data_IF_656593628935
#
_entry.id   IF_656593628935
#
_cell.length_a   1.000
_cell.length_b   1.000
_cell.length_c   1.000
_cell.angle_alpha   90.00
_cell.angle_beta   90.00
_cell.angle_gamma   90.00
#
_symmetry.space_group_name_H-M   'P 1'
#
loop_
_entity.id
_entity.type
_entity.pdbx_description
1 polymer ?
#
# COMPACT_ATOMS: atom_id res chain seq x y z
N UNK A 1 11.62 8.84 -5.61
CA UNK A 1 11.60 9.13 -4.35
C UNK A 1 10.79 8.49 -3.11
N UNK A 2 11.43 8.52 -2.04
CA UNK A 2 11.58 7.88 -1.40
C UNK A 2 9.93 7.44 -0.61
N UNK A 3 8.94 6.41 0.17
CA UNK A 3 8.16 6.31 0.73
C UNK A 3 8.01 6.87 2.09
N UNK A 4 7.51 8.12 2.25
CA UNK A 4 7.22 8.80 3.55
C UNK A 4 6.31 8.12 4.38
N UNK A 5 5.17 7.64 4.21
CA UNK A 5 4.00 7.25 4.46
C UNK A 5 3.76 6.03 3.77
N UNK A 6 2.97 4.78 4.56
CA UNK A 6 2.42 3.58 4.00
C UNK A 6 1.57 3.67 4.48
N UNK A 7 -0.21 3.35 4.44
CA UNK A 7 -1.05 2.60 4.70
C UNK A 7 -1.59 1.68 4.65
N UNK A 8 -2.26 0.57 4.85
CA UNK A 8 -2.88 -0.37 4.80
C UNK A 8 -3.78 -1.15 4.96
N UNK A 9 -4.67 -1.74 4.89
CA UNK A 9 -5.89 -2.57 5.58
C UNK A 9 -5.66 -4.18 5.11
N UNK A 10 -4.38 -4.43 4.29
CA UNK A 10 -4.07 -6.06 3.89
C UNK A 10 -3.84 -5.81 2.40
N UNK A 11 -5.49 -5.88 1.77
CA UNK A 11 -5.85 -5.77 0.63
C UNK A 11 -5.42 -4.58 -0.41
N UNK A 12 -5.56 -3.79 0.30
CA UNK A 12 -5.60 -2.14 -0.32
C UNK A 12 -3.96 -1.62 0.46
N UNK A 13 -2.91 -1.39 -0.31
CA UNK A 13 -1.77 -0.77 0.29
C UNK A 13 -1.21 0.42 -0.52
N UNK A 14 -1.54 1.62 0.34
CA UNK A 14 -1.59 2.86 -0.07
C UNK A 14 -0.11 3.56 0.49
N UNK A 15 1.21 3.42 -1.16
CA UNK A 15 2.56 4.99 -0.55
C UNK A 15 2.39 6.10 -0.78
N UNK A 16 2.77 7.08 0.02
CA UNK A 16 2.94 8.80 -0.03
C UNK A 16 4.05 8.68 -0.29
N UNK A 17 4.49 9.81 -1.10
CA UNK A 17 5.93 10.24 -1.38
C UNK A 17 5.90 11.25 -0.28
N UNK A 18 7.46 12.19 -0.31
CA UNK A 18 7.82 12.91 0.14
C UNK A 18 6.77 14.44 0.20
N UNK A 19 6.34 14.43 -0.69
CA UNK A 19 5.37 15.64 -0.70
C UNK A 19 3.59 15.07 -0.33
N UNK A 20 3.69 13.96 0.01
CA UNK A 20 1.88 13.65 0.50
C UNK A 20 1.04 13.28 -0.41
N UNK A 21 1.93 12.48 -1.62
CA UNK A 21 0.96 12.12 -3.08
C UNK A 21 1.36 10.67 -3.01
N UNK A 22 -0.16 10.19 -3.31
CA UNK A 22 -0.04 8.72 -4.00
C UNK A 22 1.06 8.40 -4.72
N UNK A 23 1.80 7.61 -4.91
CA UNK A 23 2.88 6.89 -5.77
C UNK A 23 3.28 5.59 -5.92
N UNK A 24 2.79 4.81 -4.52
CA UNK A 24 2.48 3.70 -4.83
C UNK A 24 0.82 3.13 -4.62
N UNK A 25 0.21 2.18 -5.34
CA UNK A 25 -1.18 1.62 -5.16
C UNK A 25 -1.30 0.52 -5.76
N UNK A 26 -1.53 -0.81 -4.16
CA UNK A 26 -1.33 -2.17 -4.59
C UNK A 26 -3.04 -2.55 -4.24
N UNK A 27 -3.20 -3.01 -4.71
CA UNK A 27 -4.76 -3.95 -5.23
C UNK A 27 -4.81 -5.05 -5.59
N UNK A 28 -5.47 -6.29 -5.16
CA UNK A 28 -6.29 -6.65 -4.37
C UNK A 28 -5.73 -6.92 -2.82
N UNK A 29 -4.34 -6.77 -3.44
CA UNK A 29 -3.40 -7.27 -1.89
C UNK A 29 -1.81 -6.99 -1.92
N UNK A 30 -1.72 -6.59 -0.71
CA UNK A 30 -0.09 -6.11 -0.74
C UNK A 30 0.88 -6.55 -1.45
N UNK A 31 1.61 -5.80 -2.20
CA UNK A 31 2.65 -6.28 -2.91
C UNK A 31 2.38 -7.06 -4.33
N UNK A 32 0.84 -6.54 -4.66
CA UNK A 32 0.52 -8.06 -6.10
C UNK A 32 0.56 -7.28 -7.00
N UNK A 33 -0.26 -6.62 -7.21
CA UNK A 33 -0.62 -5.49 -8.22
C UNK A 33 -0.44 -3.91 -7.80
N UNK A 34 0.66 -3.66 -8.49
CA UNK A 34 0.93 -1.59 -8.22
C UNK A 34 0.32 -1.14 -9.58
N UNK A 35 -0.55 -0.23 -9.11
CA UNK A 35 -1.26 0.32 -9.89
C UNK A 35 -1.11 1.91 -10.36
N UNK A 36 0.56 2.31 -9.76
CA UNK A 36 0.74 3.67 -10.22
C UNK A 36 2.54 3.20 -10.81
N UNK A 37 2.76 1.51 -10.54
CA UNK A 37 3.89 1.33 -11.25
C UNK A 37 5.50 1.99 -10.45
N UNK A 38 5.38 2.95 -9.64
CA UNK A 38 5.89 3.63 -8.51
C UNK A 38 7.44 4.64 -9.60
N UNK A 39 7.38 4.39 -10.61
CA UNK A 39 8.39 5.31 -11.62
C UNK A 39 7.11 7.07 -11.61
N UNK A 40 7.69 7.88 -11.41
CA UNK A 40 7.21 9.37 -11.64
C UNK A 40 5.71 9.38 -12.19
N UNK A 41 4.88 8.36 -11.81
CA UNK A 41 3.86 8.18 -11.90
C UNK A 41 2.54 8.29 -10.18
N UNK A 42 2.29 9.06 -9.77
CA UNK A 42 2.28 9.67 -8.80
C UNK A 42 0.89 10.75 -8.98
N UNK A 43 -0.23 10.44 -8.21
CA UNK A 43 -0.99 11.05 -8.14
C UNK A 43 -0.68 13.14 -7.84
N UNK A 44 -1.21 13.78 -8.53
CA UNK A 44 -0.75 15.19 -8.19
C UNK A 44 -1.96 16.01 -8.07
N UNK A 45 -1.56 17.28 -7.08
CA UNK A 45 -2.34 17.72 -6.23
C UNK A 45 -1.66 19.01 -6.36
N UNK A 46 -2.46 20.13 -6.62
CA UNK A 46 -2.23 21.19 -7.49
C UNK A 46 -3.60 22.67 -6.75
N UNK A 47 -2.70 23.71 -6.14
CA UNK A 47 -3.87 24.43 -6.20
C UNK A 47 -3.51 26.07 -7.59
N UNK A 48 -4.35 26.87 -7.95
CA UNK A 48 -4.36 28.19 -8.80
C UNK A 48 -5.39 28.91 -7.52
N UNK A 49 -4.38 30.10 -7.42
CA UNK A 49 -4.80 31.31 -7.15
C UNK A 49 -4.75 32.99 -8.22
N UNK A 50 -6.07 33.21 -8.16
CA UNK A 50 -5.50 34.18 -9.31
C UNK A 50 -4.75 33.69 -10.64
N UNK A 51 -3.64 34.39 -10.89
CA UNK A 51 -3.20 33.80 -12.37
C UNK A 51 -1.72 32.82 -11.59
N UNK A 52 -1.39 32.69 -10.52
CA UNK A 52 -0.48 31.81 -10.29
C UNK A 52 -0.96 30.25 -9.67
N UNK A 53 -0.39 29.30 -10.67
CA UNK A 53 -0.89 27.51 -10.21
C UNK A 53 0.27 27.27 -9.49
N UNK A 54 0.04 26.24 -8.82
CA UNK A 54 1.36 25.23 -7.97
C UNK A 54 1.20 24.01 -8.06
N UNK A 55 1.83 22.52 -7.93
CA UNK A 55 1.90 21.79 -7.90
C UNK A 55 2.71 21.65 -6.64
N UNK A 56 1.96 20.52 -5.76
CA UNK A 56 2.67 20.62 -4.35
C UNK A 56 4.13 19.72 -4.51
N UNK A 57 4.56 19.40 -5.94
CA UNK A 57 6.05 18.77 -6.03
C UNK A 57 6.71 19.48 -6.78
N UNK A 58 5.85 20.92 -7.23
CA UNK A 58 6.84 21.80 -8.30
C UNK A 58 7.86 22.83 -6.91
N UNK A 59 8.53 22.36 -5.51
CA UNK A 59 9.72 23.19 -5.28
C UNK A 59 9.47 24.54 -4.41
N UNK A 60 8.26 25.05 -4.71
CA UNK A 60 8.35 26.03 -2.85
C UNK A 60 7.19 25.09 -2.22
N UNK A 61 7.20 24.48 -2.13
CA UNK A 61 6.45 23.75 -0.64
C UNK A 61 7.35 23.36 0.23
N UNK A 62 6.71 23.55 1.90
CA UNK A 62 7.48 22.72 3.44
C UNK A 62 6.09 22.04 3.65
N UNK A 63 7.25 20.53 3.51
CA UNK A 63 6.20 19.33 4.07
C UNK A 63 6.55 18.91 5.51
N UNK A 64 5.97 18.30 5.92
CA UNK A 64 6.15 17.83 7.09
C UNK A 64 4.83 16.54 7.48
N UNK A 65 5.19 15.41 7.50
CA UNK A 65 4.14 13.89 7.77
C UNK A 65 4.75 13.72 9.21
N UNK A 66 3.57 12.70 9.21
CA UNK A 66 3.73 11.69 11.10
C UNK A 66 2.42 11.07 10.63
N UNK A 67 2.48 9.50 11.45
CA UNK A 67 1.34 9.14 11.88
C UNK A 67 0.51 9.91 13.10
N UNK A 68 -0.61 9.48 12.92
CA UNK A 68 -1.33 9.63 14.30
C UNK A 68 -1.15 8.98 15.22
N UNK A 69 -1.59 8.88 16.69
CA UNK A 69 -0.60 7.71 17.58
C UNK A 69 -1.82 6.78 17.80
N UNK A 70 -1.19 5.39 17.43
CA UNK A 70 -1.19 4.19 17.71
C UNK A 70 -2.21 3.35 16.41
N UNK A 71 -2.01 4.35 15.21
CA UNK A 71 -2.59 4.03 14.26
C UNK A 71 -2.05 4.25 12.59
N UNK A 72 -2.05 3.88 11.83
CA UNK A 72 -1.88 4.00 10.27
C UNK A 72 -2.81 4.93 9.47
N UNK A 73 -3.06 6.18 10.44
CA UNK A 73 -3.44 7.08 9.35
C UNK A 73 -2.37 7.86 9.65
N UNK A 74 -2.19 8.94 8.45
CA UNK A 74 -1.24 10.15 8.73
C UNK A 74 -1.85 11.26 8.80
N UNK A 75 -1.44 12.27 8.70
CA UNK A 75 -1.54 13.44 9.07
C UNK A 75 -0.11 14.27 7.85
N UNK A 76 -0.49 14.88 6.93
CA UNK A 76 0.86 15.80 6.46
C UNK A 76 0.28 17.43 5.99
N UNK A 77 1.36 17.99 6.44
CA UNK A 77 1.26 19.22 6.14
C UNK A 77 1.87 19.80 5.21
N UNK A 78 1.32 20.57 3.76
CA UNK A 78 2.23 21.17 3.14
C UNK A 78 2.12 22.46 2.89
N UNK A 79 2.99 23.77 3.34
CA UNK A 79 2.66 25.23 3.10
C UNK A 79 3.44 25.55 2.30
N UNK A 80 3.07 26.49 1.57
CA UNK A 80 3.46 27.64 0.40
C UNK A 80 3.57 29.12 0.87
N UNK A 81 4.64 29.38 1.09
CA UNK A 81 4.86 30.69 1.72
C UNK A 81 4.46 32.25 0.58
N UNK A 82 4.93 31.61 -0.89
CA UNK A 82 4.66 32.43 -1.85
C UNK A 82 3.08 32.86 -2.06
N UNK A 83 2.28 31.71 -1.78
CA UNK A 83 1.08 31.33 -2.13
C UNK A 83 0.00 32.11 -1.14
N UNK A 84 1.00 32.11 0.12
CA UNK A 84 0.13 32.47 1.46
C UNK A 84 -0.76 31.30 1.93
N UNK A 85 -0.70 29.62 1.31
CA UNK A 85 -1.50 28.74 1.68
C UNK A 85 -0.99 27.64 1.82
N UNK A 86 -2.00 27.20 2.84
CA UNK A 86 -1.69 26.00 3.71
C UNK A 86 -2.94 24.67 3.19
N UNK A 87 -2.22 23.00 3.05
CA UNK A 87 -2.85 22.28 2.63
C UNK A 87 -2.71 21.13 3.78
N UNK A 88 -3.50 20.64 4.81
CA UNK A 88 -3.66 19.60 5.19
C UNK A 88 -4.02 18.38 4.87
N UNK A 89 -3.69 17.09 5.13
CA UNK A 89 -3.81 15.91 4.73
C UNK A 89 -3.81 15.29 5.79
N UNK A 90 -5.06 14.42 5.85
CA UNK A 90 -5.74 13.10 7.12
C UNK A 90 -6.12 12.11 6.11
N UNK A 91 -4.82 11.63 6.19
CA UNK A 91 -4.98 9.87 5.15
C UNK A 91 -4.82 8.63 5.85
N UNK A 92 -6.29 7.63 5.45
CA UNK A 92 -5.98 6.52 5.83
C UNK A 92 -6.48 5.60 4.91
N UNK A 93 -6.13 4.00 4.99
CA UNK A 93 -7.18 3.05 4.30
C UNK A 93 -8.46 2.71 5.89
N UNK A 94 -9.19 2.29 4.89
CA UNK A 94 -10.45 1.93 5.78
C UNK A 94 -10.30 0.52 6.19
N UNK A 95 -10.43 0.35 7.26
CA UNK A 95 -9.51 -0.94 7.74
C UNK A 95 -11.18 -1.98 7.30
N UNK A 96 -12.31 -2.29 7.11
CA UNK A 96 -13.32 -3.21 6.59
C UNK A 96 -13.83 -3.27 4.83
N UNK A 97 -13.18 -2.29 4.28
CA UNK A 97 -13.27 -2.19 2.67
C UNK A 97 -12.32 -1.69 2.19
N UNK A 98 -12.28 -1.95 0.71
CA UNK A 98 -11.09 -1.50 -0.37
C UNK A 98 -11.30 0.08 -0.19
N UNK A 99 -11.49 1.07 0.72
CA UNK A 99 -11.34 2.52 0.14
C UNK A 99 -9.60 3.52 0.61
N UNK A 100 -9.41 4.17 -0.38
CA UNK A 100 -8.43 4.84 0.43
C UNK A 100 -9.29 6.61 0.83
N UNK A 101 -9.08 6.91 1.45
CA UNK A 101 -9.43 7.73 1.83
C UNK A 101 -8.86 9.31 2.75
N UNK A 102 -8.93 10.86 1.79
CA UNK A 102 -8.06 11.53 2.21
C UNK A 102 -9.18 12.75 2.56
N UNK A 103 -8.98 13.42 3.66
CA UNK A 103 -9.39 14.54 3.77
C UNK A 103 -8.51 15.69 3.67
N UNK A 104 -8.72 16.85 3.03
CA UNK A 104 -7.75 18.04 2.40
C UNK A 104 -8.58 19.31 3.19
N UNK A 105 -7.85 19.85 4.13
CA UNK A 105 -7.93 20.70 4.67
C UNK A 105 -7.48 22.23 4.01
N UNK A 106 -7.97 23.22 3.21
CA UNK A 106 -7.32 24.33 2.50
C UNK A 106 -6.97 25.66 3.15
N UNK A 107 -6.32 26.61 3.83
CA UNK A 107 -6.46 27.22 4.65
C UNK A 107 -5.68 28.60 3.90
N UNK A 108 -6.41 29.82 3.81
CA UNK A 108 -5.53 31.12 3.89
C UNK A 108 -4.94 30.92 4.96
N UNK A 109 -3.69 31.80 4.41
CA UNK A 109 -2.53 32.34 5.05
C UNK A 109 -2.73 33.91 5.10
N UNK A 110 -3.30 34.35 3.90
CA UNK A 110 -3.49 35.98 3.23
C UNK A 110 -4.28 37.01 4.35
N UNK A 111 -4.29 37.83 4.74
CA UNK A 111 -4.61 38.97 5.77
C UNK A 111 -6.13 39.56 4.30
N UNK A 112 -6.31 38.54 3.69
CA UNK A 112 -7.65 39.18 2.92
C UNK A 112 -8.33 38.06 2.00
N UNK A 113 -9.41 38.26 1.46
CA UNK A 113 -10.49 36.87 1.27
C UNK A 113 -9.62 36.42 -0.40
N UNK A 114 -9.71 35.72 -0.69
CA UNK A 114 -9.32 35.27 -2.05
C UNK A 114 -10.65 34.02 -2.53
N UNK A 115 -10.17 34.06 -4.04
CA UNK A 115 -10.67 33.20 -4.83
C UNK A 115 -9.68 31.83 -4.96
N UNK A 116 -9.34 30.59 -5.02
CA UNK A 116 -8.96 29.34 -5.00
C UNK A 116 -9.25 28.38 -5.34
N UNK A 117 -8.60 27.16 -6.28
CA UNK A 117 -9.04 26.39 -7.01
C UNK A 117 -7.97 25.41 -6.47
N UNK A 118 -8.47 23.82 -6.18
CA UNK A 118 -7.66 22.41 -6.05
C UNK A 118 -8.20 21.87 -7.36
N UNK A 119 -7.31 20.98 -7.63
CA UNK A 119 -7.33 20.30 -8.73
C UNK A 119 -6.11 19.01 -7.68
N UNK A 120 -7.19 17.98 -7.96
CA UNK A 120 -6.66 16.53 -7.69
C UNK A 120 -7.08 15.98 -9.16
N UNK A 121 -5.58 15.35 -9.67
CA UNK A 121 -5.33 14.50 -10.56
C UNK A 121 -5.05 13.50 -10.16
N UNK A 122 -5.57 11.66 -10.99
CA UNK A 122 -5.10 10.58 -10.99
C UNK A 122 -4.62 10.23 -11.92
N UNK A 123 -4.06 9.16 -12.34
CA UNK A 123 -3.47 8.30 -12.91
C UNK A 123 -2.99 6.66 -12.58
N UNK A 124 -3.48 5.96 -13.29
CA UNK A 124 -3.26 4.25 -13.26
C UNK A 124 -2.53 3.92 -14.34
N UNK A 125 -1.83 2.98 -13.94
CA UNK A 125 -1.02 1.30 -14.90
C UNK A 125 -1.76 0.03 -14.49
N UNK A 126 -3.57 0.51 -14.14
CA UNK A 126 -4.26 -0.79 -13.74
C UNK A 126 -3.45 -2.16 -14.49
N UNK A 127 -3.89 -3.23 -13.12
CA UNK A 127 -2.74 -4.42 -13.34
C UNK A 127 -1.35 -4.25 -13.69
N UNK A 128 -0.52 -3.36 -12.88
CA UNK A 128 0.86 -3.08 -13.69
C UNK A 128 1.28 -3.34 -14.47
N UNK A 129 0.50 -2.74 -15.40
CA UNK A 129 0.98 -2.77 -16.99
C UNK A 129 0.60 -1.62 -18.37
N UNK A 130 1.24 -0.83 -18.71
CA UNK A 130 1.34 0.00 -19.59
C UNK A 130 0.88 -0.15 -21.17
N UNK A 131 0.96 -1.67 -21.29
CA UNK A 131 1.01 -2.54 -22.31
C UNK A 131 -0.76 -2.84 -22.85
N UNK A 132 -1.25 -2.93 -21.78
CA UNK A 132 -2.96 -2.92 -22.17
C UNK A 132 -3.81 -1.04 -22.00
N UNK A 133 -4.52 -1.25 -23.02
CA UNK A 133 -5.53 -0.06 -22.47
C UNK A 133 -6.08 0.00 -21.54
N UNK A 134 -6.62 1.06 -20.69
CA UNK A 134 -6.99 1.27 -19.55
C UNK A 134 -8.40 2.16 -20.07
N UNK A 135 -9.24 2.08 -19.29
CA UNK A 135 -10.84 2.96 -19.74
C UNK A 135 -11.15 3.70 -19.04
N UNK A 136 -11.36 5.28 -18.75
CA UNK A 136 -12.08 5.91 -17.48
C UNK A 136 -12.65 7.35 -18.24
N UNK A 137 -13.97 7.10 -17.69
CA UNK A 137 -15.36 7.62 -17.43
C UNK A 137 -15.74 8.59 -16.48
N UNK A 138 -16.20 9.85 -16.52
CA UNK A 138 -16.94 10.73 -15.76
C UNK A 138 -18.79 9.45 -15.64
N UNK A 139 -19.05 9.71 -14.10
CA UNK A 139 -20.38 9.08 -13.44
C UNK A 139 -20.95 10.68 -12.78
N UNK A 140 -22.04 10.79 -13.98
CA UNK A 140 -22.87 11.24 -13.16
C UNK A 140 -24.04 10.62 -12.65
N UNK A 141 -24.69 10.60 -11.51
CA UNK A 141 -25.39 9.99 -10.71
C UNK A 141 -26.99 10.94 -10.51
N UNK A 142 -27.72 9.93 -10.74
CA UNK A 142 -29.62 10.63 -10.81
C UNK A 142 -29.33 11.80 -9.45
N UNK A 143 -29.11 11.27 -8.12
CA UNK A 143 -29.30 12.24 -7.05
C UNK A 143 -28.15 13.26 -7.58
N UNK A 144 -27.44 13.27 -8.34
CA UNK A 144 -26.20 14.72 -8.20
C UNK A 144 -25.17 14.63 -7.62
N UNK A 145 -25.12 13.35 -7.42
CA UNK A 145 -23.48 12.78 -6.73
C UNK A 145 -22.72 12.81 -7.94
N UNK A 146 -21.19 13.04 -7.98
CA UNK A 146 -20.68 12.92 -9.36
C UNK A 146 -19.02 12.04 -8.90
N UNK A 147 -18.74 10.79 -10.05
CA UNK A 147 -17.73 10.52 -10.10
C UNK A 147 -16.44 10.01 -11.29
N UNK A 148 -15.08 9.89 -10.77
CA UNK A 148 -14.29 9.38 -11.79
C UNK A 148 -14.54 8.13 -11.81
N UNK A 149 -14.90 7.08 -12.72
CA UNK A 149 -14.53 5.15 -13.15
C UNK A 149 -13.04 5.26 -13.38
N UNK A 150 -11.86 4.61 -12.79
CA UNK A 150 -11.09 4.25 -13.95
C UNK A 150 -11.26 2.58 -14.22
N UNK A 151 -10.60 1.67 -14.90
CA UNK A 151 -11.23 -0.08 -15.01
C UNK A 151 -10.24 -0.43 -16.01
N UNK A 152 -10.17 -1.47 -15.89
CA UNK A 152 -9.20 -2.66 -16.97
C UNK A 152 -9.56 -4.40 -16.43
N UNK A 153 -10.54 -4.38 -17.34
CA UNK A 153 -11.10 -6.07 -16.15
C UNK A 153 -11.82 -5.72 -15.65
N UNK A 154 -11.41 -6.60 -14.55
CA UNK A 154 -12.41 -7.00 -13.16
C UNK A 154 -11.52 -5.37 -12.31
N UNK A 155 -10.75 -5.02 -12.35
CA UNK A 155 -10.04 -4.18 -11.57
C UNK A 155 -11.22 -2.77 -11.78
N UNK A 156 -11.47 -1.66 -11.20
CA UNK A 156 -12.35 -0.99 -11.09
C UNK A 156 -11.60 0.01 -9.62
N UNK A 157 -11.98 1.22 -9.76
CA UNK A 157 -11.62 2.46 -9.02
C UNK A 157 -12.66 3.44 -9.03
N UNK A 158 -13.29 3.74 -8.29
CA UNK A 158 -14.24 4.68 -8.12
C UNK A 158 -13.34 5.76 -7.59
N UNK A 159 -13.04 7.20 -8.42
CA UNK A 159 -12.93 8.35 -7.28
C UNK A 159 -14.02 9.41 -7.26
N UNK A 160 -13.95 9.89 -6.04
CA UNK A 160 -14.96 11.01 -5.79
C UNK A 160 -14.11 11.85 -4.63
N UNK A 161 -14.51 13.00 -5.17
CA UNK A 161 -14.19 14.37 -4.00
C UNK A 161 -15.98 15.44 -3.61
N UNK A 162 -15.47 15.95 -2.43
CA UNK A 162 -16.88 16.73 -2.20
C UNK A 162 -16.33 17.75 -0.79
N UNK A 163 -16.62 19.39 -1.22
CA UNK A 163 -16.68 19.55 0.02
C UNK A 163 -17.49 19.47 0.87
N UNK A 164 -17.24 20.17 2.03
CA UNK A 164 -17.63 20.03 3.51
C UNK A 164 -18.44 21.27 3.87
N UNK A 165 -19.54 21.83 3.73
CA UNK A 165 -19.87 22.67 3.60
C UNK A 165 -20.58 22.78 5.46
N UNK A 166 -19.94 23.56 6.27
CA UNK A 166 -20.43 23.43 8.01
C UNK A 166 -21.37 25.06 8.26
N UNK A 167 -22.53 24.89 8.46
CA UNK A 167 -22.86 26.25 9.09
C UNK A 167 -23.78 25.54 10.68
N UNK A 168 -24.22 26.44 10.98
CA UNK A 168 -24.64 26.30 12.73
C UNK A 168 -25.50 25.21 12.65
N UNK A 169 -26.13 24.72 11.98
CA UNK A 169 -27.50 23.79 12.25
C UNK A 169 -27.27 22.14 11.52
N UNK A 170 -26.35 22.54 10.29
CA UNK A 170 -26.49 21.06 9.04
C UNK A 170 -24.83 21.41 8.68
N UNK A 171 -24.18 20.15 8.54
CA UNK A 171 -22.97 19.39 7.41
C UNK A 171 -23.96 19.15 5.74
N UNK A 172 -23.15 20.35 5.09
CA UNK A 172 -23.93 19.78 3.79
C UNK A 172 -22.77 19.35 2.86
N UNK A 173 -23.04 18.91 1.72
CA UNK A 173 -21.75 18.56 0.35
C UNK A 173 -21.77 19.04 -0.61
N UNK A 174 -21.29 19.08 -1.52
CA UNK A 174 -20.87 19.64 -2.34
C UNK A 174 -19.84 19.17 -3.37
N UNK A 175 -19.96 18.38 -4.21
CA UNK A 175 -19.12 17.30 -5.42
C UNK A 175 -18.70 18.71 -5.89
N UNK A 176 -17.30 18.39 -6.90
CA UNK A 176 -16.58 18.75 -7.47
C UNK A 176 -17.21 19.76 -8.44
N UNK A 177 -16.98 20.79 -8.99
CA UNK A 177 -16.76 21.48 -10.15
C UNK A 177 -16.77 21.51 -11.43
N UNK A 178 -15.66 20.76 -11.59
CA UNK A 178 -14.94 20.59 -13.01
C UNK A 178 -14.52 19.15 -12.87
N UNK A 179 -13.85 18.85 -14.36
CA UNK A 179 -13.42 17.80 -14.46
C UNK A 179 -13.40 17.50 -15.98
N UNK A 180 -12.07 16.56 -16.32
CA UNK A 180 -11.53 16.23 -17.28
C UNK A 180 -11.25 14.56 -17.39
N UNK A 181 -11.14 13.72 -18.24
CA UNK A 181 -10.65 12.51 -18.49
C UNK A 181 -9.30 12.83 -19.49
N UNK A 182 -8.10 12.15 -19.65
CA UNK A 182 -7.55 12.11 -20.76
C UNK A 182 -6.61 11.10 -21.02
N UNK A 183 -5.13 11.22 -21.83
CA UNK A 183 -4.32 10.34 -22.18
C UNK A 183 -3.28 10.85 -21.59
N UNK A 184 -2.24 9.88 -20.95
CA UNK A 184 -0.74 10.65 -20.66
C UNK A 184 0.24 9.60 -21.26
N UNK A 185 1.60 10.30 -22.07
CA UNK A 185 2.38 9.81 -22.06
C UNK A 185 2.27 8.82 -23.49
N UNK A 186 1.22 8.87 -24.37
CA UNK A 186 0.92 8.47 -25.40
C UNK A 186 0.75 9.67 -26.24
N UNK A 187 0.59 9.66 -27.39
CA UNK A 187 0.24 10.68 -28.94
C UNK A 187 0.58 11.85 -28.37
N UNK A 188 1.59 11.90 -27.67
CA UNK A 188 2.33 13.07 -27.49
C UNK A 188 1.48 13.55 -26.49
N UNK A 189 0.39 13.19 -25.56
CA UNK A 189 0.03 13.93 -24.64
C UNK A 189 0.95 13.57 -23.38
N UNK A 190 1.00 14.81 -22.72
CA UNK A 190 1.68 14.63 -21.27
C UNK A 190 0.76 14.49 -20.53
N UNK A 191 -0.70 14.22 -20.24
CA UNK A 191 -1.98 14.06 -19.30
C UNK A 191 -2.69 15.34 -18.92
N UNK A 192 -4.06 14.72 -18.75
CA UNK A 192 -5.01 15.72 -18.18
C UNK A 192 -4.42 16.74 -17.21
N UNK A 193 -3.62 16.32 -16.46
CA UNK A 193 -2.60 17.14 -15.48
C UNK A 193 -2.67 18.75 -15.85
N UNK A 194 -2.00 19.04 -17.12
CA UNK A 194 -1.45 20.24 -17.83
C UNK A 194 -3.07 21.45 -18.54
N UNK A 195 -4.55 20.54 -18.69
CA UNK A 195 -5.60 21.49 -18.45
C UNK A 195 -5.98 21.78 -17.26
N UNK A 196 -5.32 21.57 -16.03
CA UNK A 196 -5.43 22.24 -14.77
C UNK A 196 -4.84 23.29 -14.54
N UNK A 197 -3.60 23.53 -15.32
CA UNK A 197 -3.04 24.95 -15.09
C UNK A 197 -3.81 26.48 -15.81
N UNK A 198 -4.42 26.13 -16.54
CA UNK A 198 -4.84 27.89 -16.85
C UNK A 198 -6.49 28.03 -16.04
N UNK A 199 -6.73 26.21 -15.13
CA UNK A 199 -7.72 26.66 -14.19
C UNK A 199 -8.78 26.41 -14.37
N UNK A 200 -9.30 25.45 -16.24
CA UNK A 200 -10.33 25.34 -16.55
C UNK A 200 -10.38 23.98 -16.85
N UNK A 201 -10.59 23.45 -16.63
CA UNK A 201 -10.87 21.70 -17.18
C UNK A 201 -11.59 21.44 -18.30
N UNK A 202 -11.47 20.79 -19.36
CA UNK A 202 -12.24 20.42 -20.45
C UNK A 202 -13.21 20.14 -20.75
N UNK A 203 -13.66 19.05 -19.41
CA UNK A 203 -15.08 18.55 -19.45
C UNK A 203 -15.12 17.22 -20.09
N UNK A 204 -13.80 16.75 -20.25
CA UNK A 204 -13.83 15.13 -21.07
C UNK A 204 -14.27 14.08 -20.26
N UNK A 205 -15.34 13.08 -21.20
CA UNK A 205 -15.92 12.43 -20.02
C UNK A 205 -15.23 11.30 -20.08
N UNK A 206 -15.00 10.85 -21.48
CA UNK A 206 -14.68 9.51 -21.55
C UNK A 206 -13.06 9.02 -22.34
N UNK A 207 -12.65 8.31 -21.71
CA UNK A 207 -10.97 8.29 -22.82
C UNK A 207 -10.71 6.85 -22.74
N UNK A 208 -9.68 6.25 -23.25
CA UNK A 208 -9.34 4.89 -23.73
C UNK A 208 -7.64 4.57 -23.94
N UNK A 209 -6.87 4.33 -23.07
CA UNK A 209 -5.82 4.11 -23.35
C UNK A 209 -4.75 4.20 -22.62
N UNK A 210 -3.60 4.49 -22.41
CA UNK A 210 -3.39 5.23 -21.06
C UNK A 210 -3.83 6.64 -20.57
N UNK A 211 -4.99 6.43 -19.35
CA UNK A 211 -5.63 7.20 -19.35
C UNK A 211 -5.37 7.65 -17.52
N UNK A 212 -5.73 9.03 -17.60
CA UNK A 212 -5.40 9.78 -16.68
C UNK A 212 -6.35 10.72 -16.34
N UNK A 213 -6.89 11.22 -15.03
CA UNK A 213 -8.09 12.43 -15.10
C UNK A 213 -8.00 13.47 -13.93
N UNK A 214 -8.65 14.67 -13.98
CA UNK A 214 -8.43 15.68 -12.45
C UNK A 214 -10.21 15.58 -12.77
N UNK A 215 -10.20 15.84 -11.41
CA UNK A 215 -11.21 16.70 -10.53
C UNK A 215 -10.92 18.16 -9.91
N UNK A 216 -11.65 18.75 -10.16
CA UNK A 216 -11.02 20.69 -10.04
C UNK A 216 -12.79 20.84 -8.69
N UNK A 217 -12.12 22.14 -7.87
CA UNK A 217 -13.39 23.20 -7.03
C UNK A 217 -12.91 24.37 -7.25
N UNK A 218 -13.73 25.07 -7.40
CA UNK A 218 -13.58 26.17 -6.98
C UNK A 218 -14.15 26.85 -6.06
N UNK A 219 -13.75 27.37 -4.95
CA UNK A 219 -13.89 28.35 -3.82
C UNK A 219 -13.62 29.63 -3.56
N UNK A 220 -14.09 30.13 -2.43
CA UNK A 220 -13.30 31.36 -1.91
C UNK A 220 -13.14 31.25 -0.75
N UNK A 221 -12.01 31.89 -0.05
CA UNK A 221 -11.58 31.68 0.96
C UNK A 221 -11.73 33.33 1.90
N UNK A 222 -12.13 33.33 2.90
CA UNK A 222 -12.22 34.72 3.63
C UNK A 222 -10.73 34.84 4.42
N UNK A 223 -10.40 35.75 5.62
CA UNK A 223 -9.43 35.94 6.16
C UNK A 223 -8.87 34.48 7.26
N UNK A 224 -7.98 34.15 7.13
CA UNK A 224 -7.21 32.96 7.81
C UNK A 224 -8.87 31.90 7.37
N UNK A 225 -9.37 31.59 6.97
CA UNK A 225 -10.59 30.81 6.26
C UNK A 225 -10.31 29.66 5.99
N UNK A 226 -10.47 28.58 6.21
CA UNK A 226 -10.17 27.18 5.72
C UNK A 226 -11.52 26.68 4.75
N UNK A 227 -11.28 25.74 4.40
CA UNK A 227 -11.85 24.84 3.63
C UNK A 227 -11.50 23.54 3.49
N UNK A 228 -12.52 22.82 3.62
CA UNK A 228 -12.08 21.29 4.10
C UNK A 228 -13.20 20.29 3.30
N UNK A 229 -12.13 19.28 2.38
CA UNK A 229 -12.66 18.50 1.07
C UNK A 229 -12.67 17.07 1.59
N UNK A 230 -13.24 16.03 1.37
CA UNK A 230 -13.20 14.34 1.41
C UNK A 230 -12.60 14.08 -0.09
N UNK A 231 -11.68 13.83 -0.07
CA UNK A 231 -11.54 12.69 -1.34
C UNK A 231 -11.79 10.81 -1.09
N UNK A 232 -12.02 10.33 -1.74
CA UNK A 232 -11.75 9.29 -1.68
C UNK A 232 -11.29 8.19 -2.84
N UNK A 233 -10.74 7.10 -3.11
CA UNK A 233 -10.42 5.71 -4.11
C UNK A 233 -11.26 4.85 -3.66
N UNK A 234 -12.28 4.53 -3.99
CA UNK A 234 -13.10 3.51 -4.35
C UNK A 234 -12.71 2.22 -4.83
N UNK A 235 -12.14 1.03 -4.21
CA UNK A 235 -11.27 -0.05 -5.02
C UNK A 235 -12.16 -1.23 -5.07
N UNK A 236 -12.25 -2.26 -6.23
CA UNK A 236 -12.84 -3.29 -5.82
C UNK A 236 -12.45 -4.53 -7.45
N UNK A 237 -12.87 -5.93 -7.18
CA UNK A 237 -13.14 -6.66 -8.34
C UNK A 237 -14.44 -6.81 -8.86
N UNK A 238 -14.68 -5.78 -10.02
CA UNK A 238 -15.84 -4.94 -10.15
C UNK A 238 -16.49 -4.05 -10.02
N UNK A 239 -17.78 -3.62 -10.98
CA UNK A 239 -17.89 -2.54 -11.08
C UNK A 239 -18.98 -1.91 -9.80
N UNK A 240 -19.91 -3.07 -9.70
CA UNK A 240 -21.24 -2.77 -8.81
C UNK A 240 -20.62 -2.79 -7.19
N UNK A 241 -19.38 -3.93 -6.61
CA UNK A 241 -18.97 -3.49 -5.42
C UNK A 241 -18.00 -2.55 -5.07
N UNK A 242 -17.33 -1.89 -5.96
CA UNK A 242 -16.51 -0.65 -5.94
C UNK A 242 -17.59 0.86 -6.22
N UNK A 243 -18.80 0.83 -6.79
CA UNK A 243 -19.92 1.32 -6.56
C UNK A 243 -20.64 1.40 -5.22
N UNK A 244 -20.33 -0.16 -4.27
CA UNK A 244 -20.63 -0.16 -3.02
C UNK A 244 -20.34 0.68 -2.27
N UNK A 245 -18.74 0.32 -2.12
CA UNK A 245 -18.11 1.33 -1.14
C UNK A 245 -18.08 2.68 -1.41
N UNK A 246 -18.09 3.10 -2.42
CA UNK A 246 -18.11 4.51 -2.91
C UNK A 246 -19.34 5.10 -1.84
N UNK A 247 -20.62 4.11 -2.12
CA UNK A 247 -21.92 4.53 -1.76
C UNK A 247 -22.06 4.31 0.31
N UNK A 248 -21.34 3.68 0.56
CA UNK A 248 -20.53 2.88 2.34
C UNK A 248 -20.40 4.37 2.27
N UNK A 249 -19.07 5.00 2.00
CA UNK A 249 -18.57 6.35 2.13
C UNK A 249 -19.39 7.34 2.28
N UNK A 250 -20.11 7.51 0.91
CA UNK A 250 -20.92 8.69 1.39
C UNK A 250 -21.96 9.11 2.34
N UNK A 251 -22.65 7.38 2.40
CA UNK A 251 -23.74 7.39 3.54
C UNK A 251 -23.41 7.23 5.18
N UNK A 252 -22.19 6.73 5.40
CA UNK A 252 -21.54 7.14 6.18
C UNK A 252 -20.83 7.75 6.91
N UNK A 253 -20.23 8.57 6.13
CA UNK A 253 -19.47 9.71 6.35
C UNK A 253 -18.09 8.77 6.88
N UNK A 254 -16.70 9.64 6.29
CA UNK A 254 -15.51 10.19 6.43
C UNK A 254 -15.24 9.78 7.48
N UNK A 255 -15.64 10.70 8.58
CA UNK A 255 -15.51 10.63 10.32
C UNK A 255 -15.66 9.35 11.37
N UNK A 256 -16.94 8.62 10.54
CA UNK A 256 -17.23 7.37 11.26
C UNK A 256 -15.95 6.53 11.08
N UNK A 257 -15.71 6.26 9.39
CA UNK A 257 -14.89 5.08 9.05
C UNK A 257 -13.24 5.84 9.21
N UNK A 258 -12.79 6.95 9.64
CA UNK A 258 -11.58 7.20 10.56
C UNK A 258 -11.76 6.83 11.93
N UNK A 259 -12.91 6.96 12.70
CA UNK A 259 -12.65 6.69 13.94
C UNK A 259 -12.63 4.73 13.85
N UNK A 260 -13.56 4.06 13.65
CA UNK A 260 -13.58 2.68 12.92
C UNK A 260 -12.09 2.32 12.76
N UNK A 261 -11.41 2.92 12.15
CA UNK A 261 -10.17 2.49 11.42
C UNK A 261 -9.10 2.72 12.82
N UNK A 262 -8.75 4.03 13.20
CA UNK A 262 -8.11 4.28 14.64
C UNK A 262 -8.37 3.28 15.52
N UNK A 263 -9.99 3.06 15.96
CA UNK A 263 -10.00 1.85 17.02
C UNK A 263 -9.54 0.39 16.20
N UNK A 264 -9.63 0.22 15.19
CA UNK A 264 -9.54 -1.48 14.56
C UNK A 264 -7.70 -1.25 14.92
N UNK A 265 -7.05 -0.40 14.62
CA UNK A 265 -5.81 -0.13 14.99
C UNK A 265 -5.29 -0.44 16.27
N UNK A 266 -5.95 0.21 17.33
CA UNK A 266 -6.06 0.49 18.49
C UNK A 266 -5.91 -0.93 19.29
N UNK A 267 -7.14 -1.66 18.58
CA UNK A 267 -7.46 -3.17 19.29
C UNK A 267 -6.32 -4.18 18.60
N UNK A 268 -6.03 -3.68 17.45
CA UNK A 268 -4.97 -4.54 17.06
C UNK A 268 -3.52 -4.73 17.99
N UNK A 269 -2.72 -3.05 17.41
CA UNK A 269 -1.89 -3.01 18.69
C UNK A 269 -1.88 -3.41 20.33
N UNK A 270 -2.79 -3.63 20.83
CA UNK A 270 -3.22 -3.83 21.81
C UNK A 270 -2.13 -5.04 22.93
N UNK A 271 -1.90 -5.94 22.14
CA UNK A 271 -0.77 -6.77 23.19
C UNK A 271 0.58 -6.02 23.10
N UNK A 272 1.01 -5.36 21.86
CA UNK A 272 2.31 -4.37 21.99
C UNK A 272 2.26 -3.51 22.83
N UNK A 273 1.38 -2.97 22.91
CA UNK A 273 1.29 -1.52 23.76
C UNK A 273 1.26 -2.00 25.22
N UNK A 274 1.15 -3.09 25.67
CA UNK A 274 1.21 -3.52 27.23
C UNK A 274 3.08 -3.68 27.32
N UNK A 275 3.80 -4.43 25.98
CA UNK A 275 4.73 -4.54 25.88
C UNK A 275 5.70 -2.90 25.91
N UNK A 276 5.31 -2.28 25.01
CA UNK A 276 5.63 -1.10 24.95
C UNK A 276 5.58 -0.23 26.54
N UNK A 277 4.93 -0.19 27.09
CA UNK A 277 5.05 0.54 28.91
C UNK A 277 6.10 0.23 29.48
N UNK A 278 6.36 -0.91 28.95
CA UNK A 278 7.51 -1.72 29.83
C UNK A 278 8.90 -1.30 29.33
N UNK A 279 8.96 -0.13 28.36
CA UNK A 279 10.49 0.17 27.38
C UNK A 279 10.88 1.52 27.83
N UNK A 280 11.80 1.68 27.90
CA UNK A 280 12.34 3.35 28.03
C UNK A 280 11.36 4.07 27.09
N UNK A 281 11.15 5.52 27.57
CA UNK A 281 10.15 6.37 26.99
C UNK A 281 10.71 6.87 25.64
N UNK A 282 11.68 6.71 25.36
CA UNK A 282 12.53 6.89 23.85
C UNK A 282 12.24 5.81 22.82
N UNK A 283 11.54 4.78 23.49
CA UNK A 283 12.09 3.33 22.33
C UNK A 283 10.26 3.57 22.34
N UNK A 284 9.71 3.80 22.70
CA UNK A 284 8.24 3.06 23.04
C UNK A 284 7.19 3.63 21.18
N UNK A 285 7.47 4.53 20.81
CA UNK A 285 6.84 5.21 19.73
C UNK A 285 7.48 4.16 18.48
N UNK A 286 9.01 4.42 18.90
CA UNK A 286 9.60 3.77 16.94
C UNK A 286 9.27 2.39 17.64
N UNK A 287 9.00 1.91 18.31
CA UNK A 287 8.19 0.24 18.78
C UNK A 287 7.66 -0.01 17.92
N UNK A 288 6.10 0.54 18.35
CA UNK A 288 4.63 0.62 17.78
C UNK A 288 4.63 1.05 16.43
N UNK A 289 5.45 2.06 16.05
CA UNK A 289 5.35 2.27 14.73
C UNK A 289 5.81 1.33 13.65
N UNK A 290 7.06 0.62 14.11
CA UNK A 290 7.66 -0.68 13.26
C UNK A 290 7.13 -2.25 13.36
N UNK A 291 6.10 -2.08 14.42
CA UNK A 291 5.12 -2.90 14.53
C UNK A 291 3.85 -2.48 13.19
N UNK A 292 3.26 -1.34 13.41
CA UNK A 292 2.03 -0.97 12.43
C UNK A 292 2.66 -1.11 10.78
N UNK A 293 4.34 -1.13 10.43
CA UNK A 293 5.08 -0.78 9.34
C UNK A 293 4.98 -2.78 9.22
N UNK A 294 5.56 -3.68 10.29
CA UNK A 294 5.28 -5.09 10.22
C UNK A 294 3.63 -5.46 9.49
N UNK A 295 2.72 -5.16 10.22
CA UNK A 295 1.50 -5.36 9.74
C UNK A 295 0.79 -4.90 8.24
N UNK A 296 1.23 -3.16 7.77
CA UNK A 296 1.20 -2.93 6.89
C UNK A 296 1.91 -3.93 5.46
N UNK A 297 2.95 -4.65 6.12
CA UNK A 297 3.83 -5.48 5.10
C UNK A 297 2.99 -6.57 5.07
N UNK A 298 1.93 -7.39 5.39
CA UNK A 298 1.32 -8.28 5.68
C UNK A 298 0.62 -8.18 4.44
N UNK A 299 0.52 -9.51 3.67
CA UNK A 299 -0.36 -9.52 2.85
C UNK A 299 -2.25 -10.45 3.36
N UNK A 300 -3.10 -10.38 2.76
CA UNK A 300 -4.25 -11.11 3.17
C UNK A 300 -3.96 -12.25 3.22
N UNK A 301 -3.08 -13.20 2.09
CA UNK A 301 -2.74 -14.82 2.45
C UNK A 301 -1.71 -15.00 3.48
N UNK A 302 -1.00 -14.30 3.90
CA UNK A 302 -0.38 -14.26 5.12
C UNK A 302 0.90 -13.82 4.89
N UNK A 303 1.08 -13.75 3.55
CA UNK A 303 2.71 -13.67 3.42
C UNK A 303 3.45 -12.25 3.63
N UNK A 304 4.75 -12.24 4.51
CA UNK A 304 4.96 -10.72 4.62
C UNK A 304 6.19 -10.44 3.35
N UNK A 305 5.60 -9.69 3.09
CA UNK A 305 6.50 -8.81 1.70
C UNK A 305 7.36 -8.30 2.25
N UNK A 306 8.69 -8.24 1.84
CA UNK A 306 9.95 -7.21 2.08
C UNK A 306 9.48 -5.85 1.99
N UNK A 307 9.21 -4.97 0.83
CA UNK A 307 8.53 -3.83 0.49
C UNK A 307 7.60 -4.20 -0.03
N UNK A 308 7.52 -2.42 0.33
CA UNK A 308 6.43 -2.18 -1.17
C UNK A 308 6.78 -1.12 -1.51
N UNK A 309 7.77 -0.56 -1.56
CA UNK A 309 8.16 0.81 -2.68
C UNK A 309 8.79 0.43 -3.34
N UNK A 310 8.02 0.58 -4.48
CA UNK A 310 8.40 0.51 -6.04
C UNK A 310 9.04 1.31 -6.76
N UNK A 311 10.29 2.36 -5.71
CA UNK A 311 10.91 3.71 -6.45
C UNK A 311 12.33 2.58 -6.94
N UNK A 312 12.31 1.67 -6.45
CA UNK A 312 13.35 0.77 -6.47
C UNK A 312 13.34 0.48 -8.24
N UNK A 313 12.20 0.04 -9.46
CA UNK A 313 12.43 -0.02 -10.01
C UNK A 313 13.14 1.26 -11.16
N UNK A 314 13.30 1.95 -10.75
CA UNK A 314 14.08 3.46 -10.90
C UNK A 314 15.02 3.43 -11.45
N UNK A 315 15.89 2.33 -10.43
CA UNK A 315 17.26 1.82 -10.56
C UNK A 315 17.74 0.27 -10.41
N UNK A 316 16.83 -0.13 -9.93
CA UNK A 316 16.59 -1.81 -10.40
C UNK A 316 15.95 -2.24 -11.53
N UNK A 317 15.96 -3.83 -11.48
CA UNK A 317 15.11 -3.94 -12.81
C UNK A 317 14.05 -5.07 -12.17
N UNK A 318 14.03 -4.81 -10.54
CA UNK A 318 13.15 -5.60 -9.54
C UNK A 318 12.66 -4.98 -8.47
N UNK A 319 11.72 -5.12 -7.75
CA UNK A 319 11.16 -4.46 -6.50
C UNK A 319 11.50 -5.62 -5.50
N UNK A 320 10.88 -4.97 -4.50
CA UNK A 320 10.94 -6.14 -3.16
C UNK A 320 9.89 -6.84 -2.54
N UNK A 321 8.74 -6.22 -3.14
CA UNK A 321 6.97 -6.59 -3.26
C UNK A 321 6.90 -8.09 -3.02
N UNK A 322 7.99 -9.18 -2.76
CA UNK A 322 7.63 -10.30 -2.84
C UNK A 322 8.00 -10.60 -1.44
N UNK A 323 7.44 -11.65 -0.85
CA UNK A 323 7.51 -12.82 0.00
C UNK A 323 8.98 -14.16 -0.10
N UNK A 324 10.08 -13.31 0.59
CA UNK A 324 11.39 -14.29 1.05
C UNK A 324 10.83 -14.84 2.20
N UNK A 325 11.01 -16.35 2.54
CA UNK A 325 10.33 -16.88 3.51
C UNK A 325 11.71 -16.75 4.46
N UNK A 326 12.86 -16.23 4.51
CA UNK A 326 14.06 -16.14 5.17
C UNK A 326 13.52 -14.54 5.77
N UNK A 327 13.37 -13.26 5.21
CA UNK A 327 12.92 -12.31 5.44
C UNK A 327 10.97 -12.06 6.53
N UNK A 328 10.50 -13.42 6.20
CA UNK A 328 9.21 -13.71 6.53
C UNK A 328 9.80 -13.76 8.18
N UNK A 329 10.64 -14.49 8.38
CA UNK A 329 11.14 -15.48 9.83
C UNK A 329 11.38 -13.92 10.94
N UNK A 330 11.91 -12.97 10.37
CA UNK A 330 12.18 -12.13 11.15
C UNK A 330 10.82 -10.86 11.43
N UNK A 331 9.85 -11.05 10.36
CA UNK A 331 8.53 -10.41 10.53
C UNK A 331 7.40 -11.20 11.30
N UNK A 332 7.76 -12.57 11.29
CA UNK A 332 6.44 -13.34 12.12
C UNK A 332 7.25 -14.07 13.66
N UNK A 333 8.70 -13.67 13.93
CA UNK A 333 8.38 -14.05 14.94
C UNK A 333 8.22 -12.95 16.34
N UNK A 334 8.67 -11.91 16.54
CA UNK A 334 8.07 -10.71 16.94
C UNK A 334 6.76 -10.57 17.33
N UNK A 335 5.51 -11.04 16.06
CA UNK A 335 4.30 -11.06 16.37
C UNK A 335 4.21 -12.36 17.53
N UNK A 336 4.58 -13.49 16.93
CA UNK A 336 4.37 -14.58 18.05
C UNK A 336 4.82 -13.93 19.36
N UNK A 337 6.26 -13.87 19.76
CA UNK A 337 6.64 -13.46 21.06
C UNK A 337 5.44 -12.62 21.46
N UNK A 338 5.05 -11.31 20.79
CA UNK A 338 4.13 -10.33 21.43
C UNK A 338 2.59 -11.16 21.65
N UNK A 339 2.39 -12.21 20.99
CA UNK A 339 1.10 -12.86 21.24
C UNK A 339 0.25 -12.70 20.73
N UNK A 340 0.20 -12.54 19.01
CA UNK A 340 -0.12 -12.59 18.23
C UNK A 340 -0.87 -14.16 17.87
N UNK A 341 -1.96 -14.25 17.62
CA UNK A 341 -1.97 -15.76 17.02
C UNK A 341 -2.29 -15.52 15.36
N UNK A 342 -3.03 -14.99 14.94
CA UNK A 342 -3.82 -14.89 13.54
C UNK A 342 -2.58 -14.59 11.91
N UNK A 343 -1.93 -13.75 12.69
CA UNK A 343 -1.15 -13.79 11.39
C UNK A 343 -0.20 -14.87 11.26
N UNK A 344 0.75 -15.24 12.40
CA UNK A 344 1.60 -16.71 12.24
C UNK A 344 0.46 -17.88 11.49
N UNK A 345 -0.51 -17.67 12.11
CA UNK A 345 -1.55 -19.06 11.53
C UNK A 345 -1.38 -18.93 9.55
N UNK A 346 -1.79 -17.61 9.34
CA UNK A 346 -1.94 -17.35 7.99
C UNK A 346 -0.92 -17.77 7.30
N UNK A 347 0.55 -16.92 8.18
CA UNK A 347 1.89 -17.12 7.65
C UNK A 347 2.03 -18.93 7.20
N UNK A 348 1.97 -19.92 8.28
CA UNK A 348 1.55 -21.18 7.99
C UNK A 348 0.77 -22.10 6.78
N UNK A 349 -0.32 -21.30 6.84
CA UNK A 349 -1.04 -21.65 5.56
C UNK A 349 -0.76 -21.09 4.22
N UNK A 350 0.22 -20.00 4.32
CA UNK A 350 0.95 -19.23 3.10
C UNK A 350 1.67 -20.29 2.73
N UNK A 351 3.11 -21.03 3.86
CA UNK A 351 3.94 -21.79 3.53
C UNK A 351 3.26 -23.32 3.08
N UNK A 352 2.14 -23.71 3.84
CA UNK A 352 1.57 -25.23 3.62
C UNK A 352 1.18 -25.11 1.74
N UNK A 353 0.68 -24.08 1.13
CA UNK A 353 0.46 -24.11 0.00
C UNK A 353 1.38 -23.51 -1.05
N UNK A 354 2.87 -23.36 -0.75
CA UNK A 354 3.47 -22.53 -1.57
C UNK A 354 4.82 -23.90 -1.49
N UNK A 355 4.68 -24.31 -0.63
CA UNK A 355 5.85 -25.58 -0.20
C UNK A 355 5.49 -26.38 -1.13
N UNK A 356 7.06 -26.83 -1.88
CA UNK A 356 7.23 -27.65 -2.94
C UNK A 356 6.78 -29.27 -2.69
N UNK A 357 6.32 -29.78 -3.84
CA UNK A 357 6.28 -31.30 -3.21
C UNK A 357 7.72 -32.44 -2.58
N UNK A 358 9.00 -31.27 -3.02
CA UNK A 358 10.20 -32.11 -2.65
C UNK A 358 10.03 -31.28 -0.80
N UNK A 359 9.30 -30.95 -0.16
CA UNK A 359 8.76 -30.33 0.76
C UNK A 359 9.97 -29.42 1.67
N UNK A 360 10.50 -28.41 0.24
CA UNK A 360 11.37 -27.02 0.35
C UNK A 360 10.41 -25.92 -0.13
N UNK A 361 11.05 -25.10 0.84
CA UNK A 361 10.81 -23.22 -0.08
C UNK A 361 11.30 -22.87 -1.31
N UNK A 362 11.18 -22.35 -1.89
CA UNK A 362 11.99 -21.64 -3.29
C UNK A 362 12.39 -20.11 -2.74
N UNK A 363 13.31 -19.59 -3.48
CA UNK A 363 13.66 -18.78 -2.92
C UNK A 363 12.81 -17.22 -2.94
N UNK A 364 11.64 -17.11 -3.34
CA UNK A 364 10.75 -16.42 -3.33
C UNK A 364 9.68 -16.29 -4.09
N UNK A 365 8.38 -15.86 -3.25
CA UNK A 365 6.88 -15.69 -4.16
C UNK A 365 6.36 -14.10 -3.84
N UNK A 366 5.43 -14.12 -5.30
CA UNK A 366 4.58 -13.61 -5.07
C UNK A 366 3.58 -13.29 -3.47
N UNK A 367 2.86 -12.10 -3.49
CA UNK A 367 2.14 -12.79 -2.07
C UNK A 367 0.87 -13.49 -2.21
N UNK A 368 0.69 -14.17 -3.32
CA UNK A 368 -0.37 -14.94 -3.65
C UNK A 368 0.24 -16.52 -3.78
N UNK A 369 1.24 -16.74 -3.73
CA UNK A 369 2.26 -18.05 -3.33
C UNK A 369 2.55 -18.52 -4.64
N UNK A 370 2.39 -17.63 -6.00
CA UNK A 370 3.17 -17.86 -7.09
C UNK A 370 4.32 -17.78 -6.98
N UNK A 371 5.12 -18.23 -7.76
CA UNK A 371 6.75 -18.34 -7.81
C UNK A 371 7.19 -16.91 -8.49
N UNK A 372 7.96 -15.95 -7.55
CA UNK A 372 8.30 -14.98 -7.35
C UNK A 372 9.88 -15.33 -8.76
N UNK A 373 10.23 -14.48 -9.83
CA UNK A 373 11.46 -14.29 -10.58
C UNK A 373 12.67 -14.17 -9.72
N UNK A 374 13.64 -15.25 -10.34
CA UNK A 374 14.44 -14.89 -9.87
C UNK A 374 15.86 -14.97 -10.61
N UNK A 375 16.63 -14.49 -10.30
CA UNK A 375 18.22 -14.59 -10.71
C UNK A 375 18.38 -16.01 -11.06
N UNK A 376 18.39 -16.98 -9.97
CA UNK A 376 18.61 -18.52 -10.06
C UNK A 376 18.62 -19.22 -10.87
N UNK A 377 19.05 -20.47 -11.45
CA UNK A 377 18.83 -20.99 -12.45
C UNK A 377 17.59 -22.15 -11.86
N UNK A 378 16.10 -22.20 -12.33
CA UNK A 378 15.60 -23.22 -11.98
C UNK A 378 16.11 -24.65 -12.50
N UNK A 379 16.33 -24.57 -13.43
CA UNK A 379 16.98 -25.58 -14.21
C UNK A 379 18.19 -26.09 -14.51
N UNK A 380 19.23 -26.87 -13.77
CA UNK A 380 20.95 -27.05 -14.54
C UNK A 380 20.60 -28.22 -14.88
N UNK A 381 20.30 -28.81 -16.50
CA UNK A 381 20.83 -30.03 -17.00
C UNK A 381 20.36 -31.38 -16.42
N UNK A 382 19.19 -31.14 -15.50
CA UNK A 382 19.17 -32.81 -14.79
C UNK A 382 19.89 -32.79 -13.58
N UNK A 383 20.81 -32.48 -13.07
CA UNK A 383 21.84 -32.70 -11.99
C UNK A 383 20.76 -31.73 -10.23
N UNK A 384 19.69 -32.52 -9.64
CA UNK A 384 19.44 -31.86 -8.26
C UNK A 384 20.01 -31.94 -7.27
N UNK A 385 21.46 -31.79 -8.00
CA UNK A 385 22.37 -31.86 -6.15
C UNK A 385 22.48 -29.85 -6.38
N UNK A 386 22.24 -28.90 -7.27
CA UNK A 386 22.04 -27.46 -7.20
C UNK A 386 21.03 -27.27 -7.24
N UNK A 387 20.12 -26.99 -6.62
CA UNK A 387 19.00 -26.73 -6.56
C UNK A 387 18.64 -25.19 -5.87
N UNK A 388 18.01 -24.10 -6.56
CA UNK A 388 18.07 -22.31 -6.36
C UNK A 388 17.39 -21.97 -5.27
N UNK A 389 17.96 -22.89 -3.88
CA UNK A 389 17.24 -22.74 -2.92
C UNK A 389 18.20 -22.35 -1.93
N UNK A 390 17.77 -21.76 -0.58
CA UNK A 390 18.06 -21.43 0.78
C UNK A 390 17.81 -21.90 1.96
N UNK A 391 18.53 -22.38 2.43
CA UNK A 391 18.29 -23.92 3.30
C UNK A 391 17.72 -23.23 4.71
N UNK A 392 17.79 -22.48 5.25
CA UNK A 392 17.12 -21.20 5.81
C UNK A 392 16.06 -20.84 5.93
N UNK A 393 15.46 -20.92 4.47
CA UNK A 393 14.04 -20.46 4.19
C UNK A 393 13.23 -21.66 4.72
N UNK A 394 13.57 -22.70 4.28
CA UNK A 394 12.65 -23.96 4.47
C UNK A 394 12.97 -24.21 6.33
N UNK A 395 14.25 -24.31 7.00
CA UNK A 395 14.01 -24.59 8.16
C UNK A 395 13.47 -23.12 8.92
N UNK A 396 13.98 -22.01 9.13
CA UNK A 396 12.81 -20.92 9.46
C UNK A 396 11.30 -21.31 10.15
N UNK A 397 11.01 -22.02 8.87
CA UNK A 397 9.17 -22.20 9.40
C UNK A 397 9.34 -23.04 10.56
N UNK A 398 9.59 -24.12 10.59
CA UNK A 398 9.81 -25.40 11.39
C UNK A 398 10.27 -24.52 12.74
N UNK A 399 11.27 -23.59 12.54
CA UNK A 399 11.97 -23.12 14.21
C UNK A 399 10.40 -22.06 14.12
N UNK A 400 9.94 -21.08 13.50
CA UNK A 400 8.70 -20.12 13.93
C UNK A 400 7.40 -21.08 14.07
N UNK A 401 7.07 -22.41 13.67
CA UNK A 401 5.87 -22.90 14.30
C UNK A 401 6.34 -23.90 15.75
N UNK A 402 7.55 -24.60 15.96
CA UNK A 402 8.03 -24.81 17.31
C UNK A 402 7.44 -23.35 18.47
N UNK A 403 8.30 -22.07 17.82
CA UNK A 403 7.96 -21.08 18.93
C UNK A 403 6.47 -20.68 19.33
N UNK A 404 5.77 -20.49 18.23
CA UNK A 404 4.37 -20.39 18.06
C UNK A 404 4.08 -21.66 19.31
N UNK A 405 3.74 -22.52 18.85
CA UNK A 405 3.90 -23.97 19.88
C UNK A 405 4.20 -23.58 21.47
N UNK A 406 5.27 -23.37 21.79
CA UNK A 406 6.11 -22.84 23.03
C UNK A 406 5.25 -21.91 23.67
N UNK A 407 5.05 -20.94 23.21
CA UNK A 407 4.29 -19.71 23.18
C UNK A 407 2.67 -20.00 23.36
N UNK A 408 1.64 -20.60 22.99
CA UNK A 408 0.31 -20.79 22.78
C UNK A 408 -0.17 -22.45 23.31
N UNK A 409 1.17 -23.52 23.41
CA UNK A 409 0.68 -24.82 23.67
C UNK A 409 -0.57 -25.29 23.67
N UNK A 410 -0.63 -25.13 22.24
CA UNK A 410 -2.05 -25.55 21.03
C UNK A 410 -1.70 -26.39 20.43
N UNK A 411 -2.01 -27.94 21.01
CA UNK A 411 -1.68 -29.09 19.78
C UNK A 411 -2.40 -29.00 18.70
N UNK A 412 -3.34 -28.21 18.70
CA UNK A 412 -4.35 -27.80 16.81
C UNK A 412 -3.30 -27.51 15.93
N UNK A 413 -2.62 -26.59 16.02
CA UNK A 413 -1.32 -26.10 15.35
C UNK A 413 -0.71 -27.54 14.43
N UNK A 414 -0.36 -28.09 15.71
CA UNK A 414 0.57 -29.49 15.36
C UNK A 414 -0.69 -30.50 14.23
N UNK A 415 -1.76 -30.54 14.78
CA UNK A 415 -2.55 -31.47 14.03
C UNK A 415 -2.59 -30.62 12.59
N UNK A 416 -3.19 -29.58 12.68
CA UNK A 416 -3.51 -28.85 11.64
C UNK A 416 -2.35 -28.91 10.35
N UNK A 417 -1.02 -28.84 10.88
CA UNK A 417 0.03 -28.71 9.77
C UNK A 417 0.89 -29.44 10.13
N UNK A 418 1.03 -30.97 10.64
CA UNK A 418 1.71 -31.88 10.76
C UNK A 418 2.32 -32.34 9.65
N UNK A 419 1.40 -33.07 8.71
CA UNK A 419 1.15 -33.61 7.52
C UNK A 419 1.52 -33.05 6.32
N UNK A 420 1.07 -31.67 6.31
CA UNK A 420 1.15 -31.02 4.98
C UNK A 420 2.32 -30.02 4.95
N UNK A 421 3.10 -29.94 6.07
CA UNK A 421 3.85 -28.85 6.30
C UNK A 421 5.20 -29.30 7.34
N UNK A 422 4.95 -29.60 8.55
CA UNK A 422 6.12 -30.44 9.44
C UNK A 422 6.81 -31.81 9.08
N UNK A 423 6.15 -32.84 8.51
CA UNK A 423 6.77 -33.82 8.17
C UNK A 423 7.67 -33.43 6.84
N UNK A 424 6.90 -32.88 5.92
CA UNK A 424 7.61 -32.83 4.09
C UNK A 424 8.82 -31.90 4.66
N UNK A 425 9.02 -30.93 5.61
CA UNK A 425 10.01 -30.28 5.77
C UNK A 425 10.80 -30.82 6.70
N UNK A 426 10.39 -31.50 7.63
CA UNK A 426 11.65 -32.23 8.57
C UNK A 426 12.23 -33.22 7.14
N UNK A 427 11.53 -34.10 6.47
CA UNK A 427 12.16 -34.83 5.58
C UNK A 427 12.87 -34.71 4.75
N UNK A 428 12.83 -33.59 3.99
CA UNK A 428 13.79 -32.77 3.46
C UNK A 428 15.24 -32.38 4.46
N UNK A 429 14.85 -31.55 5.06
CA UNK A 429 16.45 -31.24 5.79
C UNK A 429 17.31 -32.43 5.84
N UNK A 430 16.46 -33.70 6.64
CA UNK A 430 17.45 -34.78 7.27
C UNK A 430 18.21 -35.32 5.81
N UNK A 431 17.40 -35.27 5.28
CA UNK A 431 17.65 -36.03 3.59
C UNK A 431 18.59 -34.92 2.70
N UNK A 432 18.54 -33.75 3.08
CA UNK A 432 19.75 -32.29 2.63
C UNK A 432 20.90 -32.27 3.47
N UNK A 433 21.44 -33.31 4.35
CA UNK A 433 22.33 -33.37 4.64
C UNK A 433 23.54 -34.31 4.93
N UNK A 434 24.96 -34.19 4.59
CA UNK A 434 25.88 -34.50 4.22
C UNK A 434 25.85 -35.63 5.22
N UNK A 435 27.22 -36.50 5.05
CA UNK A 435 27.23 -37.49 5.92
C UNK A 435 28.16 -37.28 7.59
N UNK A 436 28.38 -35.64 7.40
CA UNK A 436 28.80 -34.82 8.82
C UNK A 436 27.33 -34.53 9.51
N UNK A 437 26.14 -34.66 8.84
CA UNK A 437 24.56 -34.25 9.23
C UNK A 437 24.52 -32.60 8.98
N UNK A 438 25.94 -32.03 8.23
CA UNK A 438 25.73 -30.58 7.78
C UNK A 438 24.82 -30.40 6.36
N UNK A 439 23.81 -29.45 6.41
CA UNK A 439 23.56 -29.23 4.90
C UNK A 439 24.76 -29.02 3.82
N UNK A 440 23.84 -29.72 3.02
CA UNK A 440 24.86 -30.07 1.71
C UNK A 440 24.89 -28.33 0.96
N UNK A 441 25.47 -28.47 -0.19
CA UNK A 441 25.95 -26.66 -0.26
C UNK A 441 24.71 -26.42 -1.37
N UNK A 442 24.66 -24.75 -0.82
CA UNK A 442 23.22 -24.55 -1.73
C UNK A 442 23.89 -22.91 -1.97
N UNK A 443 22.64 -22.27 -1.98
CA UNK A 443 22.82 -20.95 -2.46
C UNK A 443 22.38 -20.03 -0.77
N UNK A 444 23.77 -19.62 -0.54
CA UNK A 444 24.35 -19.06 0.47
C UNK A 444 22.70 -17.49 0.59
N UNK A 445 22.88 -17.28 2.08
CA UNK A 445 22.17 -15.94 2.27
C UNK A 445 22.24 -14.46 1.03
N UNK A 446 23.54 -14.40 1.13
CA UNK A 446 24.19 -13.20 0.42
C UNK A 446 23.82 -13.47 -1.06
N UNK A 447 23.34 -14.42 -1.50
CA UNK A 447 22.71 -14.73 -2.73
C UNK A 447 24.09 -14.58 -4.10
N UNK A 448 25.22 -14.95 -3.10
CA UNK A 448 26.94 -14.95 -4.52
C UNK A 448 26.64 -16.12 -5.14
N UNK A 449 26.80 -15.75 -5.94
CA UNK A 449 26.81 -17.06 -7.31
C UNK A 449 27.69 -18.12 -7.23
N UNK A 450 26.88 -19.28 -6.89
CA UNK A 450 27.54 -20.45 -7.26
C UNK A 450 28.62 -21.22 -6.11
N UNK A 451 28.93 -20.80 -5.38
CA UNK A 451 29.99 -21.03 -4.40
C UNK A 451 29.61 -22.20 -3.61
N UNK A 452 29.76 -23.76 -4.74
CA UNK A 452 29.94 -24.70 -3.88
C UNK A 452 30.70 -24.70 -2.21
N UNK A 453 30.98 -23.57 -1.53
CA UNK A 453 31.26 -23.79 -0.41
C UNK A 453 30.66 -23.81 0.73
N UNK A 454 31.21 -25.01 1.56
CA UNK A 454 30.17 -25.12 2.93
C UNK A 454 30.09 -23.72 3.42
N UNK A 455 29.01 -23.51 4.29
CA UNK A 455 29.26 -22.00 5.29
C UNK A 455 30.69 -22.12 5.88
N UNK A 456 31.45 -21.23 6.26
CA UNK A 456 32.57 -21.03 7.27
C UNK A 456 32.06 -22.21 8.49
N UNK A 457 32.85 -22.59 8.87
CA UNK A 457 32.63 -23.43 10.26
C UNK A 457 33.00 -22.48 11.45
N UNK A 458 32.60 -22.36 12.59
CA UNK A 458 32.58 -21.21 13.43
C UNK A 458 33.54 -21.32 14.01
#
# INVERSE_FOLDING_TARGET
MAKTVILSNGNLNIGLNEFGLVSDFYFPDNGYENHTLGRDLFHHVGVKIGNEFSWLHSGDWRFSAEYLENALISKTTAKNHNLQIQIEFTDFVVSNFDVFARKIKVKNLANYPREVQLFLHQNFAINSSFHLADTVQFLPFENGEKAILHYRGKRAFIISAQRVLKNSQQTTFEDFNQHTVGLFGIENKLGSWVDAEDGILSGSNVEHGQTDSVIGFDFSLGVVESAVFQYTISCADGHELARTNFQKMRNFGFSKFLTETQKSWQKWLSPALRVAKKLEPKYQKSFIQSLMLVKSHLAKTGAPIASNDSEMLNHARDDYSYCWPHDALFAIWPLIRLGYREEPQKFFEFCKKSLTSGGFMMHKYLPNGELGPSWHPYSQGGDSRNLPIQIDETAGILFLLAQYYKKFREDSILVEFYDDLVKPIADFLVDFCDENNLPKPNYELWELDSFQTPPPTP
#
